data_IF_055456864243
#
_entry.id   IF_055456864243
#
_cell.length_a   1.000
_cell.length_b   1.000
_cell.length_c   1.000
_cell.angle_alpha   90.00
_cell.angle_beta   90.00
_cell.angle_gamma   90.00
#
_symmetry.space_group_name_H-M   'P 1'
#
loop_
_entity.id
_entity.type
_entity.pdbx_description
1 polymer ?
#
# COMPACT_ATOMS: atom_id res chain seq x y z
N UNK A 1 8.13 -23.43 -16.11
CA UNK A 1 8.03 -21.68 -15.12
C UNK A 1 6.31 -21.51 -15.23
N UNK A 2 5.47 -21.45 -16.43
CA UNK A 2 4.49 -20.74 -16.59
C UNK A 2 3.30 -21.71 -15.75
N UNK A 3 3.46 -23.17 -16.21
CA UNK A 3 2.51 -23.98 -15.44
C UNK A 3 2.87 -24.04 -14.16
N UNK A 4 3.53 -23.93 -13.26
CA UNK A 4 3.92 -23.75 -12.00
C UNK A 4 3.23 -22.58 -11.10
N UNK A 5 3.53 -21.18 -11.71
CA UNK A 5 2.95 -20.07 -11.27
C UNK A 5 1.06 -20.39 -11.50
N UNK A 6 0.40 -20.82 -12.57
CA UNK A 6 -1.03 -20.99 -13.04
C UNK A 6 -1.38 -22.24 -11.96
N UNK A 7 -0.59 -23.27 -11.84
CA UNK A 7 -0.84 -24.30 -10.86
C UNK A 7 -1.41 -23.43 -9.22
N UNK A 8 -0.25 -22.50 -9.14
CA UNK A 8 -0.03 -22.17 -7.87
C UNK A 8 -1.51 -21.00 -7.33
N UNK A 9 -1.70 -20.03 -8.12
CA UNK A 9 -2.68 -19.83 -8.19
C UNK A 9 -4.18 -20.24 -8.29
N UNK A 10 -3.99 -21.67 -9.24
CA UNK A 10 -5.64 -22.02 -9.93
C UNK A 10 -5.70 -22.60 -8.17
N UNK A 11 -4.71 -22.78 -6.90
CA UNK A 11 -4.58 -23.73 -5.91
C UNK A 11 -5.01 -22.70 -4.80
N UNK A 12 -4.98 -21.40 -5.05
CA UNK A 12 -5.75 -20.45 -4.13
C UNK A 12 -7.10 -20.70 -4.22
N UNK A 13 -7.38 -20.54 -5.34
CA UNK A 13 -8.71 -19.94 -5.77
C UNK A 13 -9.77 -21.62 -5.38
N UNK A 14 -9.03 -22.60 -5.29
CA UNK A 14 -9.75 -24.27 -4.48
C UNK A 14 -9.86 -23.64 -2.94
N UNK A 15 -8.97 -23.33 -2.52
CA UNK A 15 -9.60 -22.78 -0.85
C UNK A 15 -9.94 -21.64 -0.68
N UNK A 16 -11.24 -21.80 0.05
CA UNK A 16 -12.22 -20.03 0.39
C UNK A 16 -11.25 -19.27 1.14
N UNK A 17 -10.80 -19.97 2.27
CA UNK A 17 -10.07 -18.90 3.15
C UNK A 17 -9.03 -18.66 2.97
N UNK A 18 -8.09 -19.03 1.74
CA UNK A 18 -6.66 -18.50 1.14
C UNK A 18 -7.40 -17.39 0.04
N UNK A 19 -8.60 -17.79 -0.31
CA UNK A 19 -9.22 -16.95 -1.37
C UNK A 19 -9.46 -15.32 -1.01
N UNK A 20 -10.79 -16.11 -0.04
CA UNK A 20 -11.12 -14.81 0.98
C UNK A 20 -9.76 -13.63 1.10
N UNK A 21 -9.05 -14.29 2.09
CA UNK A 21 -7.34 -13.55 2.91
C UNK A 21 -6.87 -12.34 1.20
N UNK A 22 -6.80 -13.64 -0.16
CA UNK A 22 -5.59 -12.76 -0.94
C UNK A 22 -6.96 -11.47 -1.22
N UNK A 23 -8.53 -11.62 -1.19
CA UNK A 23 -9.34 -10.67 -1.90
C UNK A 23 -9.15 -9.84 -0.88
N UNK A 24 -9.51 -9.81 0.09
CA UNK A 24 -9.36 -8.66 1.40
C UNK A 24 -8.21 -8.08 0.87
N UNK A 25 -7.33 -8.39 0.78
CA UNK A 25 -5.47 -7.83 0.99
C UNK A 25 -5.69 -6.90 -0.35
N UNK A 26 -6.08 -7.46 -1.68
CA UNK A 26 -5.74 -6.98 -2.80
C UNK A 26 -6.58 -5.79 -2.48
N UNK A 27 -8.27 -5.56 -2.24
CA UNK A 27 -9.28 -4.97 -1.89
C UNK A 27 -8.67 -3.68 -1.15
N UNK A 28 -8.31 -3.94 -0.18
CA UNK A 28 -7.67 -3.18 1.39
C UNK A 28 -6.47 -2.20 0.37
N UNK A 29 -5.75 -2.85 0.00
CA UNK A 29 -4.56 -2.11 -0.65
C UNK A 29 -5.62 -1.03 -1.78
N UNK A 30 -6.54 -1.62 -2.80
CA UNK A 30 -6.34 -0.70 -3.69
C UNK A 30 -7.67 0.23 -3.21
N UNK A 31 -8.49 0.09 -2.14
CA UNK A 31 -9.37 1.34 -1.70
C UNK A 31 -8.28 1.90 -0.85
N UNK A 32 -7.45 1.70 -0.23
CA UNK A 32 -6.39 3.06 0.48
C UNK A 32 -5.70 3.54 -0.77
N UNK A 33 -5.15 2.86 -1.85
CA UNK A 33 -4.58 3.90 -2.65
C UNK A 33 -5.61 4.94 -3.56
N UNK A 34 -6.47 4.23 -3.71
CA UNK A 34 -8.30 5.16 -4.22
C UNK A 34 -8.18 6.25 -3.20
N UNK A 35 -8.44 6.27 -2.09
CA UNK A 35 -8.90 6.78 -0.92
C UNK A 35 -7.71 8.42 -1.06
N UNK A 36 -6.34 7.81 -1.07
CA UNK A 36 -5.03 8.65 -1.09
C UNK A 36 -5.10 9.40 -2.36
N UNK A 37 -5.51 8.90 -3.24
CA UNK A 37 -5.71 9.69 -4.57
C UNK A 37 -6.89 11.06 -4.82
N UNK A 38 -7.77 10.13 -4.18
CA UNK A 38 -9.28 11.27 -4.33
C UNK A 38 -8.79 12.35 -3.40
N UNK A 39 -7.75 12.31 -2.72
CA UNK A 39 -7.69 13.33 -1.11
C UNK A 39 -7.00 14.38 -1.70
N UNK A 40 -5.77 13.96 -3.17
CA UNK A 40 -4.48 14.56 -3.40
C UNK A 40 -5.46 15.88 -3.97
N UNK A 41 -5.13 17.30 -3.79
CA UNK A 41 -5.65 18.50 -4.83
C UNK A 41 -4.60 19.15 -5.42
N UNK A 42 -4.66 18.79 -6.62
CA UNK A 42 -3.32 19.89 -7.40
C UNK A 42 -3.88 21.54 -7.03
N UNK A 43 -2.32 21.88 -6.22
CA UNK A 43 -2.14 23.16 -5.79
C UNK A 43 -0.93 23.82 -6.08
N UNK A 44 -0.99 25.36 -6.11
CA UNK A 44 0.81 25.75 -7.01
C UNK A 44 1.19 26.17 -5.38
N UNK A 45 0.27 25.86 -4.27
CA UNK A 45 1.07 25.81 -3.09
C UNK A 45 2.01 24.96 -2.46
N UNK A 46 2.84 24.89 -2.47
CA UNK A 46 4.34 24.20 -2.61
C UNK A 46 3.99 23.41 -1.09
N UNK A 47 4.25 22.03 -0.72
CA UNK A 47 4.16 21.14 0.69
C UNK A 47 5.76 21.95 1.41
N UNK A 48 5.78 22.16 3.00
CA UNK A 48 7.29 22.15 3.34
C UNK A 48 7.54 20.79 3.35
N UNK A 49 9.08 20.64 3.34
CA UNK A 49 9.92 19.43 2.62
C UNK A 49 10.95 19.65 3.55
N UNK A 50 11.88 18.94 4.63
CA UNK A 50 12.83 19.83 5.78
C UNK A 50 13.75 18.56 4.80
N UNK A 51 14.97 19.60 4.26
CA UNK A 51 16.00 18.66 4.35
C UNK A 51 17.35 19.13 5.36
N UNK A 52 17.84 17.99 6.43
CA UNK A 52 18.92 18.87 6.97
C UNK A 52 20.12 18.82 6.26
N UNK A 53 20.41 20.34 5.82
CA UNK A 53 22.19 20.25 5.11
C UNK A 53 22.70 21.18 6.20
N UNK A 54 23.98 21.04 6.84
CA UNK A 54 24.59 21.56 7.80
C UNK A 54 24.57 22.87 8.16
N UNK A 55 23.89 23.75 8.87
CA UNK A 55 23.47 25.16 9.23
C UNK A 55 22.27 25.99 8.30
N UNK A 56 21.18 25.19 8.16
CA UNK A 56 19.82 26.54 8.26
C UNK A 56 18.88 25.40 8.23
N UNK A 57 17.71 25.98 8.53
CA UNK A 57 15.93 25.53 8.28
C UNK A 57 15.65 26.13 7.19
N UNK A 58 16.19 25.11 6.39
CA UNK A 58 15.67 25.19 4.79
C UNK A 58 14.43 24.40 4.33
N UNK A 59 13.00 24.72 4.60
CA UNK A 59 11.95 24.26 4.51
C UNK A 59 11.74 24.55 3.02
N UNK A 60 11.96 23.03 1.86
CA UNK A 60 12.09 23.09 0.60
C UNK A 60 10.10 22.89 0.67
N UNK A 61 10.32 22.90 -0.05
CA UNK A 61 8.77 23.03 -0.91
C UNK A 61 8.14 22.25 -2.10
N UNK A 62 7.92 21.06 -1.65
CA UNK A 62 7.29 20.29 -2.64
C UNK A 62 5.98 20.36 -3.41
N UNK A 63 6.05 19.81 -4.68
CA UNK A 63 5.09 20.24 -5.39
C UNK A 63 3.87 18.88 -5.07
N UNK A 64 2.50 19.20 -5.06
CA UNK A 64 1.82 18.15 -5.07
C UNK A 64 1.38 16.53 -5.39
N UNK A 65 2.81 16.91 -6.36
CA UNK A 65 3.10 15.34 -7.39
C UNK A 65 4.06 14.67 -6.18
N UNK A 66 4.33 14.96 -5.42
CA UNK A 66 5.20 13.92 -4.36
C UNK A 66 4.03 13.27 -3.61
N UNK A 67 2.81 13.52 -3.37
CA UNK A 67 2.26 12.63 -2.55
C UNK A 67 1.44 11.72 -3.51
N UNK A 68 1.73 11.46 -4.81
CA UNK A 68 1.53 10.39 -6.05
C UNK A 68 1.96 9.46 -4.99
N UNK A 69 3.50 9.19 -4.62
CA UNK A 69 4.44 8.12 -3.97
C UNK A 69 3.35 7.43 -2.89
N UNK A 70 2.26 8.10 -1.97
CA UNK A 70 1.16 7.51 -1.04
C UNK A 70 0.29 6.35 -1.70
N UNK A 71 -0.19 6.83 -3.15
CA UNK A 71 -1.15 6.31 -3.86
C UNK A 71 -0.18 4.84 -4.47
N UNK A 72 1.05 5.42 -4.99
CA UNK A 72 1.95 4.31 -5.58
C UNK A 72 2.34 3.13 -4.50
N UNK A 73 2.55 3.38 -3.04
CA UNK A 73 2.51 2.77 -1.96
C UNK A 73 1.15 1.73 -1.60
N UNK A 74 0.28 2.12 -2.05
CA UNK A 74 -1.04 0.98 -1.82
C UNK A 74 -1.03 0.08 -3.24
N UNK A 75 -0.79 0.74 -4.35
CA UNK A 75 -0.76 -0.35 -5.38
C UNK A 75 0.32 -1.35 -5.65
N UNK A 76 1.82 -0.72 -4.90
CA UNK A 76 3.24 -1.87 -4.50
C UNK A 76 2.63 -2.51 -3.41
N UNK A 77 1.83 -2.27 -2.35
CA UNK A 77 1.75 -3.32 -1.53
C UNK A 77 0.60 -4.40 -2.02
N UNK A 78 -0.82 -3.71 -2.62
CA UNK A 78 -1.46 -4.63 -3.70
C UNK A 78 -0.45 -6.28 -4.49
N UNK A 79 0.44 -5.39 -5.39
CA UNK A 79 1.15 -6.13 -6.01
C UNK A 79 2.27 -7.02 -5.17
N UNK A 80 3.25 -6.80 -4.58
CA UNK A 80 4.52 -7.27 -3.97
C UNK A 80 3.06 -8.44 -2.92
N UNK A 81 2.74 -7.61 -1.61
CA UNK A 81 1.95 -8.69 -0.69
C UNK A 81 1.50 -9.49 -1.09
N UNK A 82 0.42 -9.22 -2.11
CA UNK A 82 -0.27 -10.72 -2.82
C UNK A 82 0.96 -10.91 -3.53
N UNK A 83 1.99 -11.26 -4.11
CA UNK A 83 2.75 -12.21 -4.60
C UNK A 83 3.45 -12.75 -3.36
N UNK A 84 3.61 -12.14 -2.42
CA UNK A 84 4.42 -13.00 -1.38
C UNK A 84 3.09 -13.92 -0.53
N UNK A 85 1.90 -13.63 -0.14
CA UNK A 85 1.01 -14.07 0.38
C UNK A 85 0.41 -15.30 -0.68
N UNK A 86 0.73 -15.28 -2.26
CA UNK A 86 0.43 -16.70 -2.58
C UNK A 86 1.45 -17.15 -2.53
N UNK A 87 3.04 -16.98 -2.84
CA UNK A 87 3.96 -17.55 -2.58
C UNK A 87 4.43 -18.51 -1.05
N UNK A 88 3.85 -17.51 0.05
CA UNK A 88 3.46 -18.28 1.54
C UNK A 88 2.33 -19.15 1.52
N UNK A 89 1.52 -19.58 0.79
CA UNK A 89 0.20 -20.32 1.06
C UNK A 89 0.83 -21.79 -0.05
N UNK A 90 1.93 -21.18 -1.02
CA UNK A 90 2.35 -22.49 -1.13
C UNK A 90 3.10 -22.97 -0.98
N UNK A 91 4.32 -22.50 0.29
CA UNK A 91 5.13 -23.14 1.14
C UNK A 91 5.23 -23.48 2.16
N UNK A 92 4.34 -22.50 2.63
CA UNK A 92 4.24 -22.67 4.21
C UNK A 92 2.51 -23.07 4.57
N UNK A 93 2.03 -23.00 3.84
CA UNK A 93 0.32 -23.54 4.05
C UNK A 93 -0.33 -22.29 4.40
N UNK A 94 -1.97 -22.24 4.53
CA UNK A 94 -3.08 -21.30 4.61
C UNK A 94 -2.66 -20.40 5.63
N UNK A 95 -2.54 -20.99 6.89
CA UNK A 95 -2.16 -20.25 8.26
C UNK A 95 -1.10 -19.09 8.28
N UNK A 96 0.05 -19.63 7.65
CA UNK A 96 1.25 -18.82 7.55
C UNK A 96 0.72 -17.59 6.53
N UNK A 97 0.26 -17.71 5.68
CA UNK A 97 -0.08 -17.09 4.12
C UNK A 97 -0.91 -15.64 4.83
N UNK A 98 -2.23 -16.42 5.71
CA UNK A 98 -3.04 -15.26 6.21
C UNK A 98 -2.86 -14.63 7.58
N UNK A 99 -2.30 -15.23 8.12
CA UNK A 99 -1.50 -14.26 9.13
C UNK A 99 -0.94 -13.10 8.73
N UNK A 100 0.17 -13.39 7.59
CA UNK A 100 0.53 -12.21 7.10
C UNK A 100 -0.31 -11.85 5.95
N UNK A 101 -1.15 -12.07 5.81
CA UNK A 101 -2.04 -10.91 4.88
C UNK A 101 -2.93 -10.20 5.96
N UNK A 102 -3.22 -10.64 6.82
CA UNK A 102 -4.40 -9.91 7.96
C UNK A 102 -3.19 -8.87 8.83
N UNK A 103 -1.75 -9.05 8.93
CA UNK A 103 -1.02 -8.25 9.58
C UNK A 103 -0.78 -6.85 8.60
N UNK A 104 -0.49 -7.52 7.14
CA UNK A 104 -0.30 -6.57 5.91
C UNK A 104 -1.56 -5.43 5.86
N UNK A 105 -2.80 -6.12 5.65
CA UNK A 105 -3.85 -5.37 6.09
C UNK A 105 -4.26 -4.09 7.46
N UNK A 106 -3.91 -5.20 8.66
CA UNK A 106 -3.82 -4.11 10.02
C UNK A 106 -2.83 -3.29 10.00
N UNK A 107 -1.89 -3.12 9.56
CA UNK A 107 -0.50 -1.89 9.00
C UNK A 107 -0.90 -1.04 7.93
N UNK A 108 -1.53 -1.57 6.76
CA UNK A 108 -1.90 -0.50 5.89
C UNK A 108 -3.14 0.31 6.36
N UNK A 109 -4.25 0.02 7.41
CA UNK A 109 -5.33 0.53 7.84
C UNK A 109 -4.45 1.96 8.50
N UNK A 110 -3.37 1.15 9.38
CA UNK A 110 -2.56 2.46 10.08
C UNK A 110 -2.18 3.43 9.71
N UNK A 111 -1.34 2.93 8.10
CA UNK A 111 -0.15 3.79 7.50
C UNK A 111 -1.36 4.04 6.52
N UNK A 112 -2.55 4.15 6.19
CA UNK A 112 -3.79 4.98 5.18
C UNK A 112 -4.33 6.21 5.98
N UNK A 113 -4.33 5.86 7.37
CA UNK A 113 -4.80 6.95 8.35
C UNK A 113 -3.68 7.86 8.49
N UNK A 114 -2.47 7.62 8.52
CA UNK A 114 -1.66 8.76 8.64
C UNK A 114 -1.23 9.53 7.38
N UNK A 115 -1.23 8.86 6.67
CA UNK A 115 -0.51 9.21 5.12
C UNK A 115 -2.12 10.33 4.68
N UNK A 116 -3.59 9.36 5.02
CA UNK A 116 -4.46 10.64 4.99
C UNK A 116 -4.43 11.95 5.41
N UNK A 117 -4.28 12.22 6.98
CA UNK A 117 -3.49 13.30 7.84
C UNK A 117 -2.75 14.13 6.94
N UNK A 118 -1.20 13.33 6.57
CA UNK A 118 -0.70 14.08 6.46
C UNK A 118 -0.67 14.71 4.75
N UNK A 119 -1.48 13.88 4.18
CA UNK A 119 -2.12 14.87 2.92
C UNK A 119 -2.83 15.92 3.62
N UNK A 120 -3.71 16.07 4.00
CA UNK A 120 -4.55 17.03 4.93
C UNK A 120 -3.85 18.37 5.44
N UNK A 121 -3.22 17.98 5.93
CA UNK A 121 -2.04 18.77 6.88
C UNK A 121 -1.74 19.72 5.39
N UNK A 122 -1.02 18.87 4.86
CA UNK A 122 -0.29 19.43 3.17
C UNK A 122 -1.05 20.05 2.54
N UNK A 123 -2.24 19.96 2.38
CA UNK A 123 -3.54 20.73 1.44
C UNK A 123 -4.04 22.17 2.21
N UNK A 124 -3.32 22.19 3.39
CA UNK A 124 -4.30 23.20 4.58
C UNK A 124 -3.01 24.51 4.61
N UNK A 125 -1.69 24.24 4.04
CA UNK A 125 -0.73 25.34 3.78
C UNK A 125 -0.72 25.30 2.76
#
# INVERSE_FOLDING_TARGET
MKTTIYQSIRNIFKNRAATTGLVLLLLVSLVSAVLLAFKIQPSELQVSVHYTSFGGENVYRAQWYYLISFVAFGVIVATLHGAIFIKLNKLKGTGIALLFGYSTIAMLVIATSMLYRVITIAALT
#
